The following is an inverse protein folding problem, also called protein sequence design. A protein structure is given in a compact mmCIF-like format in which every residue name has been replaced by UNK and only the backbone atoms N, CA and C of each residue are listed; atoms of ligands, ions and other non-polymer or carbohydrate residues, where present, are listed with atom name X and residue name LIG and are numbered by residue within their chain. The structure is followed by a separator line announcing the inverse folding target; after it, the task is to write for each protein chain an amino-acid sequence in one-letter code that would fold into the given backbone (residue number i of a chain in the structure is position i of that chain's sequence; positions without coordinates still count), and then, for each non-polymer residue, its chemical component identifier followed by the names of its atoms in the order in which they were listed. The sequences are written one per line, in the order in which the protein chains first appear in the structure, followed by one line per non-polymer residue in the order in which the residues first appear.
data_IF_652892413667
#
_entry.id   IF_652892413667
#
_cell.length_a   1.000
_cell.length_b   1.000
_cell.length_c   1.000
_cell.angle_alpha   90.00
_cell.angle_beta   90.00
_cell.angle_gamma   90.00
#
_symmetry.space_group_name_H-M   'P 1'
#
loop_
_entity.id
_entity.type
_entity.pdbx_description
1 polymer ?
#
# COMPACT_ATOMS: atom_id res chain seq x y z
N UNK A 1 8.66 47.14 16.26
CA UNK A 1 8.14 45.82 15.94
C UNK A 1 8.72 44.82 14.92
N UNK A 2 8.49 43.58 15.34
CA UNK A 2 9.53 42.57 14.60
C UNK A 2 8.96 42.09 13.23
N UNK A 3 10.04 41.73 12.17
CA UNK A 3 9.01 41.51 11.02
C UNK A 3 8.67 40.20 11.15
N UNK A 4 7.84 39.79 10.06
CA UNK A 4 7.22 38.70 9.67
C UNK A 4 7.78 37.24 9.50
N UNK A 5 8.02 36.58 10.14
CA UNK A 5 8.54 34.75 10.01
C UNK A 5 7.50 34.01 8.84
N UNK A 6 8.07 34.27 7.62
CA UNK A 6 6.92 33.35 6.49
C UNK A 6 7.10 32.15 7.25
N UNK A 7 6.20 31.84 7.48
CA UNK A 7 5.89 30.24 7.53
C UNK A 7 5.94 29.43 6.10
N UNK A 8 7.19 28.33 6.17
CA UNK A 8 7.23 27.23 5.21
C UNK A 8 6.48 26.24 5.36
N UNK A 9 5.67 26.22 3.98
CA UNK A 9 4.80 25.48 3.65
C UNK A 9 4.93 24.00 3.99
N UNK A 10 3.91 22.98 4.56
CA UNK A 10 4.43 21.75 4.97
C UNK A 10 5.20 21.22 3.16
N UNK A 11 4.82 21.50 2.67
CA UNK A 11 5.26 21.11 0.90
C UNK A 11 6.63 21.71 0.42
N UNK A 12 7.05 22.69 0.84
CA UNK A 12 8.09 23.36 0.72
C UNK A 12 9.10 22.64 1.27
N UNK A 13 8.98 21.88 2.64
CA UNK A 13 9.99 20.74 3.63
C UNK A 13 9.93 19.97 3.21
N UNK A 14 9.02 18.77 2.25
CA UNK A 14 9.11 17.35 1.53
C UNK A 14 9.97 17.93 0.40
N UNK A 15 9.67 18.71 -0.49
CA UNK A 15 10.31 19.30 -1.63
C UNK A 15 11.57 19.35 -1.43
N UNK A 16 11.96 19.92 -0.50
CA UNK A 16 13.59 20.10 -0.10
C UNK A 16 14.56 18.86 0.55
N UNK A 17 13.79 17.50 0.49
CA UNK A 17 14.83 16.62 1.06
C UNK A 17 14.75 15.65 -0.25
N UNK A 18 14.42 15.61 -1.34
CA UNK A 18 14.76 14.82 -2.79
C UNK A 18 15.50 15.49 -3.51
N UNK A 19 15.71 17.07 -3.86
CA UNK A 19 17.14 17.49 -4.34
C UNK A 19 18.22 17.15 -3.97
N UNK A 20 18.46 16.78 -2.18
CA UNK A 20 19.60 16.65 -1.77
C UNK A 20 19.97 14.98 -1.98
N UNK A 21 18.63 14.38 -1.72
CA UNK A 21 19.04 12.39 -2.35
C UNK A 21 19.15 12.19 -3.42
N UNK A 22 19.02 12.97 -4.70
CA UNK A 22 19.59 12.77 -5.92
C UNK A 22 20.88 13.32 -6.30
N UNK A 23 21.89 13.94 -5.48
CA UNK A 23 23.09 14.36 -5.68
C UNK A 23 24.40 13.08 -5.67
N UNK A 24 23.46 11.68 -4.35
CA UNK A 24 24.60 10.85 -3.76
C UNK A 24 24.65 9.78 -4.98
N UNK A 25 24.20 9.65 -5.85
CA UNK A 25 24.09 8.22 -6.35
C UNK A 25 25.50 8.54 -7.69
N UNK A 26 26.65 8.51 -7.69
CA UNK A 26 27.82 8.17 -8.59
C UNK A 26 27.46 6.88 -9.43
N UNK A 27 27.17 7.22 -10.59
CA UNK A 27 27.25 5.74 -11.39
C UNK A 27 27.57 6.64 -12.89
N UNK A 28 29.00 5.91 -12.67
CA UNK A 28 29.54 5.63 -14.44
C UNK A 28 28.52 6.58 -15.47
N UNK A 29 29.46 8.08 -16.03
CA UNK A 29 29.69 8.43 -17.28
C UNK A 29 29.68 7.48 -18.66
N UNK A 30 28.18 7.84 -19.10
CA UNK A 30 28.25 7.55 -20.75
C UNK A 30 28.03 8.57 -21.11
N UNK A 31 28.97 8.90 -22.40
CA UNK A 31 29.12 10.10 -23.09
C UNK A 31 28.09 10.02 -24.25
N UNK A 32 27.17 10.93 -24.39
CA UNK A 32 25.92 11.55 -24.87
C UNK A 32 27.43 12.46 -26.38
N UNK A 33 27.67 11.64 -27.33
CA UNK A 33 27.84 12.72 -28.37
C UNK A 33 26.73 13.51 -29.13
N UNK A 34 26.64 14.68 -29.07
CA UNK A 34 26.00 15.51 -29.81
C UNK A 34 26.38 15.70 -31.36
N UNK A 35 25.54 15.37 -32.26
CA UNK A 35 25.62 15.94 -33.65
C UNK A 35 24.63 16.52 -34.28
N UNK A 36 23.93 17.82 -34.27
CA UNK A 36 23.30 18.71 -35.61
C UNK A 36 22.30 18.09 -36.08
N UNK A 37 21.20 18.59 -36.30
CA UNK A 37 20.35 18.61 -37.57
C UNK A 37 20.81 19.26 -39.05
N UNK A 38 20.77 18.78 -40.00
CA UNK A 38 19.66 19.89 -40.70
C UNK A 38 18.61 19.41 -41.89
N UNK A 39 17.51 20.10 -42.01
CA UNK A 39 16.46 20.49 -42.80
C UNK A 39 16.12 19.30 -43.85
N UNK A 40 14.62 19.62 -44.25
CA UNK A 40 13.98 19.66 -45.59
C UNK A 40 13.08 18.23 -46.02
N UNK A 41 11.84 18.54 -47.44
CA UNK A 41 11.09 17.79 -46.71
C UNK A 41 10.76 17.67 -48.37
N UNK A 42 9.35 16.92 -48.52
CA UNK A 42 8.50 16.47 -49.38
C UNK A 42 8.10 14.67 -49.21
N UNK A 43 6.58 14.42 -49.29
CA UNK A 43 5.54 15.00 -49.91
C UNK A 43 4.39 13.81 -49.47
N UNK A 44 3.56 14.46 -49.27
CA UNK A 44 1.80 14.36 -50.05
C UNK A 44 1.89 12.73 -50.74
N UNK A 45 0.45 12.14 -50.04
CA UNK A 45 0.40 11.22 -50.75
C UNK A 45 -1.42 10.82 -49.76
N UNK A 46 -2.53 11.01 -49.69
CA UNK A 46 -3.31 10.78 -50.62
C UNK A 46 -3.74 9.76 -51.06
N UNK A 47 -4.37 9.09 -50.80
CA UNK A 47 -5.34 8.02 -52.00
C UNK A 47 -7.09 7.21 -51.31
N UNK A 48 -8.31 8.39 -50.88
CA UNK A 48 -9.41 7.90 -51.60
C UNK A 48 -9.25 6.21 -51.71
N UNK A 49 -10.50 5.73 -51.16
CA UNK A 49 -12.00 5.89 -51.43
C UNK A 49 -12.33 4.91 -52.20
N UNK A 50 -13.10 3.58 -51.67
CA UNK A 50 -14.51 3.29 -52.29
C UNK A 50 -15.35 1.91 -51.39
N UNK A 51 -16.48 1.84 -51.31
CA UNK A 51 -17.41 1.40 -50.51
C UNK A 51 -18.32 0.73 -51.67
N UNK A 52 -18.50 -1.01 -51.50
CA UNK A 52 -19.94 -1.58 -52.60
C UNK A 52 -19.58 -3.12 -52.62
N UNK A 53 -20.35 -3.94 -52.31
CA UNK A 53 -21.42 -4.16 -53.21
C UNK A 53 -22.07 -5.47 -52.62
N UNK A 54 -22.89 -6.02 -52.12
CA UNK A 54 -23.21 -7.36 -52.21
C UNK A 54 -24.57 -7.94 -51.80
N UNK A 55 -25.73 -7.59 -51.67
CA UNK A 55 -26.82 -8.03 -51.28
C UNK A 55 -27.44 -9.22 -52.12
N UNK A 56 -27.50 -10.50 -51.63
CA UNK A 56 -28.92 -11.83 -52.31
C UNK A 56 -28.97 -12.79 -50.85
N UNK A 57 -30.29 -12.55 -50.27
CA UNK A 57 -31.37 -13.05 -50.45
C UNK A 57 -31.00 -14.53 -50.91
N UNK A 58 -32.28 -15.61 -49.84
CA UNK A 58 -33.19 -16.53 -50.33
C UNK A 58 -33.02 -17.40 -48.72
N UNK A 59 -34.09 -17.02 -47.75
CA UNK A 59 -35.45 -17.70 -48.02
C UNK A 59 -35.85 -18.91 -47.75
N UNK A 60 -36.38 -19.19 -45.72
CA UNK A 60 -37.22 -20.13 -45.76
C UNK A 60 -36.89 -21.30 -45.86
N UNK A 61 -36.81 -22.16 -44.50
CA UNK A 61 -38.30 -23.35 -44.62
C UNK A 61 -38.50 -23.54 -42.66
N UNK A 62 -39.30 -23.17 -42.03
CA UNK A 62 -39.93 -23.28 -41.05
C UNK A 62 -40.02 -25.00 -40.61
N UNK A 63 -39.80 -25.11 -39.49
CA UNK A 63 -39.97 -26.44 -38.85
C UNK A 63 -40.23 -26.46 -37.42
N UNK A 64 -41.47 -25.81 -36.57
CA UNK A 64 -42.38 -26.08 -35.52
C UNK A 64 -41.59 -27.89 -34.59
N UNK A 65 -41.18 -27.76 -33.86
CA UNK A 65 -41.63 -28.60 -32.81
C UNK A 65 -41.23 -27.97 -31.50
N UNK A 66 -42.79 -28.27 -30.46
CA UNK A 66 -42.32 -27.47 -29.08
C UNK A 66 -41.71 -28.95 -28.35
N UNK A 67 -41.17 -28.48 -27.89
CA UNK A 67 -40.40 -28.79 -26.38
C UNK A 67 -40.50 -28.07 -25.33
N UNK A 68 -41.19 -27.55 -24.14
CA UNK A 68 -41.28 -26.71 -22.61
C UNK A 68 -40.33 -27.75 -22.04
N UNK A 69 -39.31 -27.43 -21.60
CA UNK A 69 -38.13 -27.47 -20.74
C UNK A 69 -38.39 -26.80 -19.61
N UNK A 70 -38.68 -27.60 -18.40
CA UNK A 70 -38.73 -26.68 -17.38
C UNK A 70 -37.04 -26.17 -16.68
N UNK A 71 -37.06 -25.37 -16.36
CA UNK A 71 -36.69 -24.64 -15.15
C UNK A 71 -36.15 -25.83 -13.88
N UNK A 72 -35.47 -26.67 -13.97
CA UNK A 72 -35.10 -27.17 -12.80
C UNK A 72 -33.56 -26.98 -11.87
N UNK A 73 -34.18 -26.60 -11.45
CA UNK A 73 -32.61 -26.16 -10.20
C UNK A 73 -32.09 -27.77 -9.94
N UNK A 74 -30.84 -27.64 -10.08
CA UNK A 74 -29.62 -28.81 -10.44
C UNK A 74 -29.11 -28.25 -8.64
N UNK A 75 -29.26 -28.25 -7.96
CA UNK A 75 -28.51 -28.48 -6.39
C UNK A 75 -27.19 -29.66 -6.90
N UNK A 76 -26.21 -29.79 -6.62
CA UNK A 76 -25.14 -30.67 -6.78
C UNK A 76 -25.36 -32.13 -5.76
N UNK A 77 -25.40 -33.27 -5.99
CA UNK A 77 -25.37 -34.05 -4.92
C UNK A 77 -24.86 -33.91 -3.51
N UNK A 78 -25.42 -34.64 -2.86
CA UNK A 78 -24.64 -34.55 -1.50
C UNK A 78 -24.56 -36.32 -2.14
N UNK A 79 -23.35 -37.12 -1.96
CA UNK A 79 -22.93 -38.51 -2.04
C UNK A 79 -22.31 -38.55 -0.48
N UNK A 80 -23.53 -39.24 0.47
CA UNK A 80 -23.49 -39.48 2.06
C UNK A 80 -21.94 -40.34 1.87
N UNK A 81 -20.60 -40.28 2.12
CA UNK A 81 -20.07 -41.00 3.19
C UNK A 81 -20.15 -40.70 4.68
N UNK A 82 -20.52 -42.08 5.14
CA UNK A 82 -20.91 -42.17 6.39
C UNK A 82 -19.55 -42.61 7.19
N UNK A 83 -18.82 -41.30 7.71
CA UNK A 83 -17.70 -41.60 8.88
C UNK A 83 -17.69 -40.23 9.52
N UNK A 84 -18.48 -39.64 10.73
CA UNK A 84 -19.11 -38.35 11.18
C UNK A 84 -17.58 -38.05 11.63
N UNK A 85 -16.24 -37.82 11.22
CA UNK A 85 -15.31 -36.23 11.50
C UNK A 85 -16.17 -35.69 10.97
N UNK A 86 -16.49 -34.80 12.07
CA UNK A 86 -15.98 -33.05 11.77
C UNK A 86 -15.21 -32.50 10.97
N UNK A 87 -15.10 -31.96 9.85
CA UNK A 87 -14.15 -31.56 9.13
C UNK A 87 -14.34 -29.79 10.00
N UNK A 88 -13.48 -30.43 11.38
CA UNK A 88 -13.04 -28.65 11.41
C UNK A 88 -12.30 -28.26 10.87
N UNK A 89 -12.59 -27.30 10.23
CA UNK A 89 -12.02 -26.17 9.49
C UNK A 89 -11.49 -25.23 10.37
N UNK A 90 -10.01 -25.50 10.19
CA UNK A 90 -9.07 -24.47 11.15
C UNK A 90 -9.03 -22.91 10.85
N UNK A 91 -8.63 -22.68 11.91
CA UNK A 91 -8.95 -21.33 12.48
C UNK A 91 -8.40 -19.69 11.09
N UNK A 92 -7.11 -20.30 10.17
CA UNK A 92 -6.54 -20.00 9.08
C UNK A 92 -7.98 -19.13 8.12
N UNK A 93 -9.31 -20.20 8.37
CA UNK A 93 -10.27 -20.05 7.04
C UNK A 93 -10.77 -18.83 7.47
N UNK A 94 -11.28 -18.99 9.48
CA UNK A 94 -11.91 -17.96 9.68
C UNK A 94 -11.11 -15.94 9.72
N UNK A 95 -9.80 -16.33 9.22
CA UNK A 95 -8.79 -14.89 8.82
C UNK A 95 -9.06 -14.32 7.25
N UNK A 96 -9.76 -15.49 6.35
CA UNK A 96 -9.76 -15.29 5.15
C UNK A 96 -11.13 -14.44 4.88
N UNK A 97 -12.30 -14.39 5.70
CA UNK A 97 -13.37 -13.68 5.56
C UNK A 97 -13.27 -12.31 5.94
N UNK A 98 -12.39 -11.80 6.78
CA UNK A 98 -12.25 -10.56 7.41
C UNK A 98 -11.20 -9.43 6.42
N UNK A 99 -10.66 -10.26 4.99
CA UNK A 99 -10.48 -9.38 4.29
C UNK A 99 -11.18 -8.95 3.16
N UNK A 100 -12.72 -9.80 2.77
CA UNK A 100 -13.59 -9.38 1.77
C UNK A 100 -14.40 -7.75 2.01
N UNK A 101 -14.15 -7.35 2.88
CA UNK A 101 -14.47 -5.88 3.35
C UNK A 101 -13.44 -4.49 3.06
N UNK A 102 -11.75 -5.41 2.63
CA UNK A 102 -11.01 -3.92 2.07
C UNK A 102 -10.48 -3.71 1.21
N UNK A 103 -11.45 -4.70 -0.33
CA UNK A 103 -11.27 -4.41 -1.35
C UNK A 103 -12.51 -3.38 -2.04
N UNK A 104 -12.50 -2.70 -2.87
CA UNK A 104 -13.46 -2.41 -3.29
C UNK A 104 -14.26 -3.11 -4.21
N UNK A 105 -15.27 -3.53 -4.26
CA UNK A 105 -15.96 -4.81 -5.18
C UNK A 105 -16.05 -4.70 -6.06
N UNK A 106 -16.47 -2.99 -6.46
CA UNK A 106 -16.83 -2.59 -7.62
C UNK A 106 -15.67 -2.15 -8.75
N UNK A 107 -14.06 -1.64 -7.76
CA UNK A 107 -13.36 -1.56 -8.49
C UNK A 107 -11.64 -2.30 -8.75
N UNK A 108 -11.51 -3.58 -8.74
CA UNK A 108 -10.66 -4.17 -7.89
C UNK A 108 -9.18 -4.07 -9.01
N UNK A 109 -8.14 -4.04 -8.59
CA UNK A 109 -6.88 -3.41 -8.88
C UNK A 109 -6.71 -4.84 -9.27
N UNK A 110 -6.50 -5.29 -10.99
CA UNK A 110 -5.99 -6.89 -11.31
C UNK A 110 -4.73 -6.47 -11.60
N UNK A 111 -4.04 -5.41 -12.15
CA UNK A 111 -2.54 -5.45 -12.24
C UNK A 111 -1.33 -5.57 -11.63
N UNK A 112 -0.26 -5.69 -10.96
CA UNK A 112 0.49 -5.16 -10.17
C UNK A 112 0.94 -4.06 -10.56
N UNK A 113 1.51 -3.63 -12.04
CA UNK A 113 2.13 -2.11 -12.26
C UNK A 113 0.87 -1.08 -12.07
N UNK A 114 -0.14 -1.56 -12.10
CA UNK A 114 -1.49 -0.44 -11.52
C UNK A 114 -1.14 -0.21 -10.57
N UNK A 115 -1.21 -1.23 -9.60
CA UNK A 115 -1.31 -1.23 -7.92
C UNK A 115 -0.06 -0.74 -7.32
N UNK A 116 1.15 -0.54 -8.09
CA UNK A 116 2.22 0.21 -7.87
C UNK A 116 2.83 1.50 -7.88
N UNK A 117 2.12 1.67 -9.05
CA UNK A 117 1.61 3.35 -9.81
C UNK A 117 0.88 3.78 -8.46
N UNK A 118 -0.15 3.33 -8.43
CA UNK A 118 -0.96 3.92 -7.44
C UNK A 118 -0.35 4.10 -5.82
N UNK A 119 0.34 3.03 -5.31
CA UNK A 119 0.81 3.37 -4.14
C UNK A 119 1.85 4.35 -4.33
N UNK A 120 2.29 4.50 -5.07
CA UNK A 120 3.77 5.57 -5.28
C UNK A 120 3.29 6.74 -5.42
N UNK A 121 2.13 7.17 -6.30
CA UNK A 121 1.46 8.51 -5.42
C UNK A 121 1.10 8.77 -4.43
N UNK A 122 0.67 7.24 -3.66
CA UNK A 122 -0.30 7.93 -2.35
C UNK A 122 0.51 7.83 -1.99
N UNK A 123 1.93 7.27 -1.44
CA UNK A 123 2.92 7.21 -0.05
C UNK A 123 3.04 8.78 0.23
N UNK A 124 3.43 9.71 -1.22
CA UNK A 124 3.44 10.91 -0.05
C UNK A 124 1.97 11.77 0.56
N UNK A 125 1.10 11.16 -0.19
CA UNK A 125 -0.29 11.71 0.91
C UNK A 125 -0.41 11.28 2.25
N UNK A 126 -0.27 9.98 2.03
CA UNK A 126 0.24 8.54 3.35
C UNK A 126 1.19 9.21 4.39
N UNK A 127 2.30 9.63 4.20
CA UNK A 127 3.02 10.65 5.05
C UNK A 127 2.44 11.50 5.63
N UNK A 128 1.94 12.83 4.91
CA UNK A 128 1.16 13.58 4.93
C UNK A 128 0.17 13.46 5.94
N UNK A 129 -0.33 12.63 6.31
CA UNK A 129 -1.55 11.90 7.40
C UNK A 129 -1.31 11.92 8.17
N UNK A 130 0.06 10.50 8.16
CA UNK A 130 0.80 10.11 8.78
C UNK A 130 1.56 10.86 10.25
N UNK A 131 1.98 12.03 9.75
CA UNK A 131 2.96 13.03 10.10
C UNK A 131 1.49 14.31 10.65
N UNK A 132 0.88 14.30 10.26
CA UNK A 132 -0.52 14.69 10.93
C UNK A 132 -1.11 14.66 12.04
N UNK A 133 -1.36 13.13 11.94
CA UNK A 133 -1.56 12.06 13.34
C UNK A 133 -0.39 12.25 13.96
N UNK A 134 0.81 11.97 13.69
CA UNK A 134 1.58 12.12 14.89
C UNK A 134 1.48 13.49 15.67
N UNK A 135 1.93 14.66 15.18
CA UNK A 135 1.82 15.89 15.74
C UNK A 135 0.72 15.91 16.60
N UNK A 136 -0.60 15.27 16.51
CA UNK A 136 -1.83 15.53 17.22
C UNK A 136 -1.96 14.23 18.21
N UNK A 137 -0.94 13.12 18.13
CA UNK A 137 -0.83 12.18 19.38
C UNK A 137 0.38 11.51 19.53
N UNK A 138 1.07 13.03 19.74
CA UNK A 138 2.97 12.81 20.05
C UNK A 138 3.19 11.30 19.79
N UNK A 139 3.36 11.03 18.59
CA UNK A 139 3.46 10.32 17.89
C UNK A 139 5.29 10.27 17.22
N UNK A 140 5.93 9.07 17.54
CA UNK A 140 7.62 9.21 16.81
C UNK A 140 7.97 8.59 15.59
N UNK A 141 8.50 8.81 14.96
CA UNK A 141 9.58 8.40 13.89
C UNK A 141 11.01 7.56 14.34
N UNK A 142 11.21 6.70 13.43
CA UNK A 142 12.19 6.56 12.97
C UNK A 142 13.45 7.52 12.61
N UNK A 143 14.33 8.40 13.23
CA UNK A 143 14.94 9.25 12.50
C UNK A 143 16.68 8.73 12.08
N UNK A 144 17.33 8.97 11.31
CA UNK A 144 18.22 8.21 10.55
C UNK A 144 19.69 9.52 10.63
N UNK A 145 20.38 10.20 11.83
CA UNK A 145 21.04 10.83 11.66
C UNK A 145 22.18 10.56 10.67
N UNK A 146 23.07 12.13 10.59
CA UNK A 146 24.67 11.76 10.07
C UNK A 146 25.27 13.18 10.90
N UNK A 147 26.64 12.72 11.04
CA UNK A 147 27.65 13.74 11.71
C UNK A 147 28.68 13.35 10.88
N UNK A 148 29.50 14.48 10.51
CA UNK A 148 30.78 14.35 9.91
C UNK A 148 30.98 13.96 8.91
N UNK A 149 29.70 13.33 7.84
CA UNK A 149 29.41 12.42 7.10
C UNK A 149 29.42 11.08 7.77
N UNK A 150 29.56 10.56 8.91
CA UNK A 150 29.27 9.32 9.39
C UNK A 150 27.31 9.11 9.76
N UNK A 151 26.95 8.03 9.65
CA UNK A 151 25.90 7.12 9.82
C UNK A 151 25.86 6.85 11.26
N UNK A 152 24.78 7.31 12.06
CA UNK A 152 24.58 7.47 13.47
C UNK A 152 23.55 6.22 13.84
N UNK A 153 23.60 5.57 14.87
CA UNK A 153 22.35 4.77 15.30
C UNK A 153 20.95 5.51 15.01
N UNK A 154 20.17 4.97 14.44
CA UNK A 154 18.85 5.39 14.24
C UNK A 154 18.06 5.64 15.87
N UNK A 155 17.60 6.69 15.77
CA UNK A 155 16.74 7.16 16.85
C UNK A 155 14.97 7.06 16.59
N UNK A 156 14.51 6.52 17.62
CA UNK A 156 12.67 7.38 17.57
C UNK A 156 12.78 8.94 18.09
N UNK A 157 12.30 9.64 17.87
CA UNK A 157 12.48 10.74 18.10
C UNK A 157 10.32 11.66 17.64
N UNK A 158 9.95 12.44 19.15
CA UNK A 158 8.76 12.79 19.02
C UNK A 158 8.46 14.27 17.54
N UNK A 159 7.78 13.72 16.52
CA UNK A 159 7.83 14.80 15.58
C UNK A 159 7.00 16.24 16.12
N UNK A 160 7.13 16.46 17.00
CA UNK A 160 6.30 17.62 17.96
C UNK A 160 7.86 18.56 18.20
N UNK A 161 8.86 17.36 18.19
CA UNK A 161 10.08 18.46 18.86
C UNK A 161 11.09 18.09 18.06
N UNK A 162 11.29 17.59 17.02
CA UNK A 162 12.33 17.66 15.90
C UNK A 162 11.74 19.00 14.56
N UNK A 163 12.69 19.80 15.02
CA UNK A 163 12.98 20.57 13.88
C UNK A 163 14.11 19.89 12.72
N UNK A 164 14.17 20.72 11.54
CA UNK A 164 14.95 19.72 10.48
C UNK A 164 16.42 20.03 10.11
N UNK A 165 16.86 20.87 11.41
CA UNK A 165 18.42 20.57 11.89
C UNK A 165 18.44 20.62 13.38
N UNK A 166 18.67 19.84 14.19
CA UNK A 166 19.15 19.94 15.46
C UNK A 166 20.32 20.79 15.96
N UNK A 167 19.90 21.11 17.20
CA UNK A 167 20.74 22.62 17.61
C UNK A 167 22.27 22.11 17.60
N UNK A 168 22.30 20.53 17.44
CA UNK A 168 23.87 20.57 17.77
C UNK A 168 24.72 19.82 16.16
N UNK A 169 24.14 20.65 15.05
CA UNK A 169 24.56 20.44 13.81
C UNK A 169 24.47 18.43 13.19
N UNK A 170 23.54 18.36 14.10
CA UNK A 170 23.18 16.83 13.12
C UNK A 170 22.13 17.28 11.82
N UNK A 171 22.54 16.69 11.14
CA UNK A 171 21.51 16.38 9.66
C UNK A 171 20.79 15.09 9.41
N UNK A 172 19.34 15.25 9.39
CA UNK A 172 18.70 13.86 9.37
C UNK A 172 17.65 14.30 8.93
N UNK A 173 16.94 12.65 8.80
CA UNK A 173 15.41 13.13 8.56
C UNK A 173 14.93 11.65 8.95
N UNK A 174 13.69 11.85 8.62
CA UNK A 174 12.90 10.09 9.21
C UNK A 174 13.14 9.42 8.11
N UNK A 175 13.00 8.41 8.71
CA UNK A 175 13.14 6.66 7.54
C UNK A 175 12.29 6.48 7.46
N UNK A 176 11.35 7.05 6.54
CA UNK A 176 10.14 6.55 5.59
C UNK A 176 9.51 5.04 5.44
N UNK A 177 8.97 4.39 5.23
CA UNK A 177 9.29 2.94 5.16
C UNK A 177 8.77 3.02 3.36
N UNK A 178 9.68 2.17 2.88
CA UNK A 178 10.07 2.06 1.29
C UNK A 178 9.03 1.02 1.05
N UNK A 179 7.60 1.63 -0.15
CA UNK A 179 7.13 0.74 -1.21
C UNK A 179 7.43 -0.73 -0.88
N UNK A 180 6.44 -2.02 -0.86
CA UNK A 180 7.03 -2.58 -0.82
C UNK A 180 7.93 -3.48 -2.14
N UNK A 181 9.25 -4.25 -1.77
CA UNK A 181 9.46 -4.96 -3.12
C UNK A 181 8.49 -5.56 -4.04
N UNK A 182 8.88 -5.66 -5.40
CA UNK A 182 7.92 -6.37 -6.41
C UNK A 182 8.07 -7.72 -6.43
N UNK A 183 9.41 -8.51 -6.14
CA UNK A 183 9.31 -9.86 -5.79
C UNK A 183 8.85 -10.34 -4.49
N UNK A 184 8.87 -9.27 -3.26
CA UNK A 184 8.28 -9.77 -2.79
C UNK A 184 6.62 -9.65 -2.47
N UNK A 185 5.95 -8.55 -3.31
CA UNK A 185 4.70 -8.37 -3.82
C UNK A 185 4.09 -9.92 -4.27
N UNK A 186 4.97 -9.95 -5.45
CA UNK A 186 4.39 -10.63 -6.22
C UNK A 186 4.75 -12.57 -5.23
N UNK A 187 5.76 -12.74 -4.89
CA UNK A 187 5.38 -13.86 -3.48
C UNK A 187 4.28 -14.22 -3.26
N UNK A 188 3.89 -12.53 -2.52
CA UNK A 188 2.52 -13.06 -1.38
C UNK A 188 1.53 -12.78 -1.94
N UNK A 189 1.62 -12.22 -3.36
CA UNK A 189 0.40 -12.67 -4.15
C UNK A 189 0.18 -14.23 -4.81
N UNK A 190 0.83 -14.54 -5.19
CA UNK A 190 1.08 -15.92 -5.61
C UNK A 190 0.58 -16.92 -4.52
N UNK A 191 1.81 -17.10 -3.29
CA UNK A 191 1.43 -17.75 -2.55
C UNK A 191 0.12 -17.64 -1.37
N UNK A 192 -0.52 -16.49 -0.55
CA UNK A 192 -1.27 -16.19 -0.12
C UNK A 192 -2.62 -15.66 -0.22
N UNK A 193 -2.78 -15.17 -1.46
CA UNK A 193 -3.95 -14.58 -2.13
C UNK A 193 -4.24 -15.51 -3.62
N UNK A 194 -3.34 -16.53 -3.74
CA UNK A 194 -3.94 -17.20 -5.25
C UNK A 194 -3.63 -16.74 -6.55
N UNK A 195 -3.10 -15.44 -6.68
CA UNK A 195 -2.83 -14.92 -7.69
C UNK A 195 -3.90 -13.57 -7.86
N UNK A 196 -4.40 -13.37 -7.02
CA UNK A 196 -5.01 -12.02 -6.84
C UNK A 196 -4.95 -10.66 -6.20
N UNK A 197 -4.28 -10.23 -7.10
CA UNK A 197 -3.50 -8.89 -7.14
C UNK A 197 -4.48 -7.51 -5.84
N UNK A 198 -5.83 -7.64 -5.67
CA UNK A 198 -6.53 -6.92 -5.32
C UNK A 198 -6.49 -7.29 -3.99
N UNK A 199 -6.37 -8.44 -3.05
CA UNK A 199 -5.79 -8.15 -1.75
C UNK A 199 -4.76 -8.33 -1.15
N UNK A 200 -3.78 -7.42 -2.11
CA UNK A 200 -2.37 -6.98 -1.65
C UNK A 200 -2.70 -6.13 -1.19
N UNK A 201 -2.98 -5.24 0.20
CA UNK A 201 -3.12 -4.21 0.76
C UNK A 201 -1.69 -3.37 1.71
N UNK A 202 -1.34 -4.04 1.67
CA UNK A 202 0.34 -3.52 1.91
C UNK A 202 1.32 -3.38 1.44
N UNK A 203 1.11 -2.43 -0.05
CA UNK A 203 2.06 -2.43 -0.87
C UNK A 203 2.45 -0.78 -0.69
N UNK A 204 0.97 -0.10 -0.28
CA UNK A 204 1.96 1.61 0.52
C UNK A 204 1.76 1.04 2.05
N UNK A 205 2.74 1.38 2.84
CA UNK A 205 2.67 1.50 4.30
C UNK A 205 2.94 2.57 5.06
N UNK A 206 2.95 2.74 6.47
CA UNK A 206 3.54 3.51 7.10
C UNK A 206 3.65 2.88 8.74
N UNK A 207 4.34 3.93 9.90
CA UNK A 207 4.12 3.33 10.78
C UNK A 207 4.54 4.77 11.92
N UNK A 208 3.59 4.70 12.74
CA UNK A 208 4.20 5.74 13.67
C UNK A 208 4.15 5.00 14.98
N UNK A 209 5.54 5.17 15.98
CA UNK A 209 5.66 4.45 17.15
C UNK A 209 5.50 5.95 18.50
N UNK A 210 4.96 4.92 19.38
CA UNK A 210 4.46 5.81 21.08
C UNK A 210 5.01 5.16 21.91
N UNK A 211 5.01 5.91 22.94
CA UNK A 211 5.69 5.55 24.24
C UNK A 211 5.11 5.08 25.33
N UNK A 212 3.82 5.26 24.96
CA UNK A 212 3.02 4.47 25.72
C UNK A 212 1.58 4.56 25.13
N UNK A 213 0.34 3.29 25.58
CA UNK A 213 -0.37 2.66 25.19
C UNK A 213 -1.51 4.03 24.92
N UNK A 214 -2.04 5.03 25.91
CA UNK A 214 -2.56 6.21 25.94
C UNK A 214 -2.33 6.92 24.71
N UNK A 215 -1.16 7.55 24.29
CA UNK A 215 -1.18 8.05 23.07
C UNK A 215 -1.36 7.58 21.70
N UNK A 216 -0.83 6.34 22.19
CA UNK A 216 -1.47 4.92 20.95
C UNK A 216 -3.01 5.16 20.43
N UNK A 217 -3.42 4.86 21.42
CA UNK A 217 -5.95 4.88 21.55
C UNK A 217 -5.63 6.41 20.82
N UNK A 218 -5.22 7.32 21.55
CA UNK A 218 -5.63 8.81 20.96
C UNK A 218 -5.59 9.03 19.73
N UNK A 219 -4.06 8.08 18.98
CA UNK A 219 -3.99 8.10 17.51
C UNK A 219 -5.04 7.35 16.95
N UNK A 220 -5.16 6.09 17.19
CA UNK A 220 -6.24 5.50 16.91
C UNK A 220 -7.72 6.11 16.73
N UNK A 221 -7.96 6.87 17.32
CA UNK A 221 -8.96 7.95 18.02
C UNK A 221 -9.34 8.59 16.61
N UNK A 222 -7.92 9.25 16.35
CA UNK A 222 -7.83 10.77 15.33
C UNK A 222 -8.42 9.73 14.09
N UNK A 223 -7.56 8.60 13.62
CA UNK A 223 -7.51 7.64 12.66
C UNK A 223 -9.24 7.43 12.20
N UNK A 224 -9.88 7.04 13.47
CA UNK A 224 -11.44 6.91 12.77
C UNK A 224 -11.92 8.09 12.88
N UNK A 225 -11.66 8.93 13.32
CA UNK A 225 -12.61 10.41 13.19
C UNK A 225 -11.96 11.74 12.07
N UNK A 226 -11.12 11.36 11.39
CA UNK A 226 -10.28 11.78 10.03
C UNK A 226 -11.34 11.39 9.06
N UNK A 227 -11.90 12.33 8.47
CA UNK A 227 -13.04 12.50 7.22
C UNK A 227 -12.33 11.99 6.43
N UNK A 228 -10.85 12.65 5.93
CA UNK A 228 -10.50 11.94 4.71
C UNK A 228 -9.49 10.26 4.89
N UNK A 229 -10.07 9.67 5.93
CA UNK A 229 -9.20 8.46 6.03
C UNK A 229 -10.73 7.20 6.64
N UNK A 230 -10.97 6.44 5.80
CA UNK A 230 -11.43 5.27 5.59
C UNK A 230 -11.03 4.27 6.03
N UNK A 231 -11.38 3.64 7.55
CA UNK A 231 -11.20 2.78 8.24
C UNK A 231 -12.07 1.22 7.40
N UNK A 232 -10.96 0.57 7.14
CA UNK A 232 -11.24 -0.60 6.41
C UNK A 232 -11.33 -1.98 6.74
N UNK A 233 -10.40 -2.09 8.19
CA UNK A 233 -9.87 -2.97 8.99
C UNK A 233 -8.89 -2.81 9.75
N UNK A 234 -9.37 -3.46 11.74
CA UNK A 234 -8.49 -3.22 12.24
C UNK A 234 -7.90 -4.05 12.69
N UNK A 235 -6.46 -4.39 13.30
CA UNK A 235 -5.99 -5.75 13.29
C UNK A 235 -4.85 -5.56 14.08
N UNK A 236 -5.99 -5.51 15.82
CA UNK A 236 -5.02 -5.35 16.68
C UNK A 236 -4.51 -6.62 17.55
N UNK A 237 -3.13 -6.85 17.74
CA UNK A 237 -2.34 -7.60 18.27
C UNK A 237 -1.70 -7.34 19.43
N UNK A 238 -2.26 -6.24 20.01
CA UNK A 238 -1.79 -5.53 21.59
C UNK A 238 -2.79 -6.66 22.77
N UNK A 239 -3.90 -6.98 22.04
CA UNK A 239 -4.88 -7.74 23.03
C UNK A 239 -3.83 -8.75 23.83
N UNK A 240 -4.57 -8.62 24.86
CA UNK A 240 -4.08 -10.02 26.22
C UNK A 240 -4.33 -11.37 25.65
N UNK A 241 -5.43 -11.81 24.73
CA UNK A 241 -5.85 -13.25 24.48
C UNK A 241 -4.72 -13.56 23.02
N UNK A 242 -4.50 -11.81 22.38
CA UNK A 242 -3.74 -12.59 20.93
C UNK A 242 -2.76 -13.76 21.17
N UNK A 243 -2.60 -14.70 20.88
CA UNK A 243 -1.93 -15.89 20.66
C UNK A 243 -0.22 -14.98 20.05
N UNK A 244 0.76 -15.00 20.68
CA UNK A 244 2.02 -13.96 20.74
C UNK A 244 2.84 -15.35 19.59
N UNK A 245 2.88 -17.04 19.01
CA UNK A 245 3.17 -17.55 18.48
C UNK A 245 2.89 -17.39 16.98
N UNK A 246 1.68 -17.10 16.91
CA UNK A 246 1.19 -16.66 15.52
C UNK A 246 2.27 -15.57 15.13
N UNK A 247 2.54 -14.88 15.81
CA UNK A 247 3.28 -13.38 15.18
C UNK A 247 4.91 -13.85 15.48
N UNK A 248 4.98 -14.54 15.78
CA UNK A 248 6.70 -14.72 16.35
C UNK A 248 7.21 -13.29 17.22
N UNK A 249 5.90 -13.30 18.38
CA UNK A 249 5.80 -12.17 19.14
C UNK A 249 5.80 -10.97 18.93
N UNK A 250 5.34 -10.45 17.56
CA UNK A 250 5.22 -9.14 17.24
C UNK A 250 3.86 -8.85 17.19
N UNK A 251 3.90 -7.33 18.17
CA UNK A 251 2.14 -6.57 18.73
C UNK A 251 2.55 -5.62 18.48
N UNK A 252 1.30 -5.15 17.64
CA UNK A 252 1.18 -3.99 17.06
C UNK A 252 -0.51 -3.83 17.14
N UNK A 253 -0.89 -2.84 16.74
CA UNK A 253 -1.82 -2.49 16.18
C UNK A 253 -1.76 -2.06 14.47
N UNK A 254 -2.86 -2.60 13.42
CA UNK A 254 -2.44 -2.47 12.05
C UNK A 254 -3.85 -2.14 11.74
N UNK A 255 -3.73 -1.05 10.69
CA UNK A 255 -5.00 -0.44 10.09
C UNK A 255 -5.11 -0.62 8.07
N UNK A 256 -5.94 -0.87 8.10
CA UNK A 256 -6.09 -0.61 6.85
C UNK A 256 -6.83 0.19 6.33
N UNK A 257 -6.42 1.01 5.56
CA UNK A 257 -7.44 2.50 5.23
C UNK A 257 -7.41 2.56 4.04
N UNK A 258 -8.03 3.42 3.65
CA UNK A 258 -8.03 4.25 1.95
C UNK A 258 -8.25 6.01 2.57
N UNK A 259 -6.95 6.93 1.74
CA UNK A 259 -7.08 8.16 1.55
C UNK A 259 -7.90 8.68 0.54
N UNK A 260 -9.36 8.90 1.17
CA UNK A 260 -10.72 9.62 0.59
C UNK A 260 -9.98 11.60 0.49
N UNK A 261 -9.68 11.54 -0.62
CA UNK A 261 -9.63 13.60 -0.79
C UNK A 261 -9.83 13.78 -2.20
N UNK A 262 -9.94 15.21 -2.29
CA UNK A 262 -10.44 15.69 -3.57
C UNK A 262 -8.63 15.13 -4.62
N UNK A 263 -8.08 15.58 -4.07
CA UNK A 263 -6.84 14.79 -4.72
C UNK A 263 -6.76 13.39 -5.31
N UNK A 264 -6.79 12.38 -4.24
CA UNK A 264 -6.31 11.03 -4.43
C UNK A 264 -8.07 10.47 -5.35
N UNK A 265 -9.13 11.32 -5.12
CA UNK A 265 -10.20 10.80 -6.18
C UNK A 265 -10.35 11.53 -7.33
N UNK A 266 -9.13 12.50 -7.69
CA UNK A 266 -9.08 13.67 -9.22
C UNK A 266 -8.07 12.56 -10.07
N UNK A 267 -7.11 12.10 -8.77
CA UNK A 267 -6.18 11.09 -9.62
C UNK A 267 -6.35 9.04 -9.74
N UNK A 268 -7.56 9.38 -9.16
CA UNK A 268 -8.59 7.53 -8.69
C UNK A 268 -7.59 6.92 -8.48
N UNK A 269 -6.87 7.35 -7.00
CA UNK A 269 -6.12 6.19 -6.58
C UNK A 269 -7.28 6.35 -5.08
N UNK A 270 -7.96 6.87 -4.84
CA UNK A 270 -8.98 6.92 -3.60
C UNK A 270 -9.67 5.44 -3.31
N UNK A 271 -9.29 4.20 -3.81
CA UNK A 271 -9.70 3.07 -4.10
C UNK A 271 -8.19 2.08 -3.27
N UNK A 272 -7.23 2.61 -3.58
CA UNK A 272 -6.21 2.08 -2.98
C UNK A 272 -5.75 1.72 -1.63
N UNK A 273 -5.53 0.58 -1.24
CA UNK A 273 -5.83 -0.16 0.59
C UNK A 273 -4.19 0.23 0.96
N UNK A 274 -4.10 1.32 1.84
CA UNK A 274 -2.57 1.48 2.49
C UNK A 274 -2.65 0.91 4.38
N UNK A 275 -1.59 0.07 4.48
CA UNK A 275 -1.55 -0.18 5.65
C UNK A 275 -0.67 0.90 6.69
N UNK A 276 -1.34 1.23 7.85
CA UNK A 276 -0.78 2.24 9.17
C UNK A 276 -0.52 1.32 9.97
N UNK A 277 0.52 0.89 10.75
CA UNK A 277 1.23 0.12 12.11
C UNK A 277 1.46 1.66 13.08
N UNK A 278 0.38 1.07 14.25
CA UNK A 278 0.59 1.56 15.37
C UNK A 278 1.52 1.17 16.09
N UNK A 279 2.60 0.96 16.82
CA UNK A 279 3.37 0.57 17.76
C UNK A 279 3.82 1.09 18.96
N UNK A 280 3.89 0.40 19.76
CA UNK A 280 4.95 0.86 21.07
C UNK A 280 5.89 0.80 20.62
N UNK A 281 6.85 2.09 21.01
CA UNK A 281 8.65 1.80 21.14
C UNK A 281 9.27 0.74 21.40
N UNK A 282 8.89 0.00 22.90
CA UNK A 282 9.42 -1.48 23.34
C UNK A 282 9.37 -2.27 22.61
N UNK A 283 8.48 -2.78 21.47
CA UNK A 283 8.07 -3.33 20.68
C UNK A 283 9.27 -2.85 19.05
N UNK A 284 9.03 -1.73 18.93
CA UNK A 284 9.54 -0.87 18.05
C UNK A 284 11.31 -1.35 17.70
N UNK A 285 11.72 -1.19 18.87
CA UNK A 285 12.81 -1.37 19.01
C UNK A 285 13.48 -3.10 18.81
N UNK A 286 12.50 -3.74 19.24
CA UNK A 286 12.41 -5.77 18.80
C UNK A 286 12.43 -6.02 17.52
N UNK A 287 12.35 -4.65 16.75
CA UNK A 287 12.24 -5.17 15.14
C UNK A 287 13.36 -4.78 14.87
N UNK A 288 14.34 -5.55 14.93
CA UNK A 288 15.88 -5.69 14.63
C UNK A 288 16.07 -6.38 12.97
N UNK A 289 16.44 -5.92 12.01
CA UNK A 289 16.80 -6.43 10.79
C UNK A 289 16.78 -8.28 10.58
N UNK A 290 17.55 -8.71 11.98
CA UNK A 290 18.15 -10.28 12.27
C UNK A 290 16.31 -10.39 12.87
N UNK A 291 15.53 -10.14 13.73
CA UNK A 291 13.94 -10.63 14.09
C UNK A 291 13.41 -10.32 13.48
N UNK A 292 13.23 -9.05 11.87
CA UNK A 292 12.51 -9.12 10.77
C UNK A 292 12.28 -11.23 9.99
N UNK A 293 13.77 -11.04 9.87
CA UNK A 293 14.24 -12.30 8.88
C UNK A 293 13.91 -13.62 9.43
N UNK A 294 14.42 -13.55 10.61
CA UNK A 294 13.58 -14.73 11.17
C UNK A 294 11.64 -14.83 11.23
N UNK A 295 11.35 -13.78 11.31
CA UNK A 295 9.66 -13.54 10.99
C UNK A 295 9.49 -13.95 9.47
N UNK A 296 10.24 -13.43 9.01
CA UNK A 296 9.92 -13.52 7.42
C UNK A 296 9.97 -15.18 6.82
N UNK A 297 11.21 -16.00 7.38
CA UNK A 297 11.01 -17.25 7.51
C UNK A 297 10.13 -18.28 8.00
N UNK A 298 9.71 -17.61 9.25
CA UNK A 298 8.77 -18.75 9.92
C UNK A 298 7.30 -18.41 9.00
N UNK A 299 6.88 -17.48 8.80
CA UNK A 299 5.58 -16.85 8.12
C UNK A 299 5.58 -17.44 6.62
N UNK A 300 6.99 -17.51 6.08
CA UNK A 300 6.89 -18.07 4.81
C UNK A 300 6.88 -19.93 4.64
N UNK A 301 7.50 -20.82 5.97
CA UNK A 301 7.08 -21.75 6.35
C UNK A 301 5.68 -22.12 6.59
N UNK A 302 5.05 -21.31 6.62
CA UNK A 302 3.41 -21.24 7.21
C UNK A 302 2.71 -21.92 6.15
N UNK A 303 3.11 -20.65 4.59
CA UNK A 303 2.33 -20.64 3.56
C UNK A 303 1.26 -18.82 3.68
N UNK A 304 1.47 -17.92 4.81
CA UNK A 304 0.68 -17.10 4.98
C UNK A 304 1.58 -15.67 4.09
#
# INVERSE_FOLDING_TARGET
MPKNQESMSLWDAISSEEERSSAGSGLHNLEVATVSEPVGPLSRAVASFDPGSGQRRGSFVDNSSGRKRRYGKQAPMMSSDDDGREIVMGPSYLRFLSLWGAVDPARPVKSMDHLFLQAGLLSKILRGHVVKLASLSNGMFKFQWFRNGFEEEATFESWKEVGVTHKDGRIGGVRWTAIKSIGRATEKVVRSYGGDVSRLVDVCRESIVFENVSDLTRCLQLICEDPDLEVLRVKNRLRRDFDPWSSCGYRNVSLNVRVITDITTKFGVDTHVCEVQLLLRSFALQKTAKSHKRYVQFRDFRGE
#
